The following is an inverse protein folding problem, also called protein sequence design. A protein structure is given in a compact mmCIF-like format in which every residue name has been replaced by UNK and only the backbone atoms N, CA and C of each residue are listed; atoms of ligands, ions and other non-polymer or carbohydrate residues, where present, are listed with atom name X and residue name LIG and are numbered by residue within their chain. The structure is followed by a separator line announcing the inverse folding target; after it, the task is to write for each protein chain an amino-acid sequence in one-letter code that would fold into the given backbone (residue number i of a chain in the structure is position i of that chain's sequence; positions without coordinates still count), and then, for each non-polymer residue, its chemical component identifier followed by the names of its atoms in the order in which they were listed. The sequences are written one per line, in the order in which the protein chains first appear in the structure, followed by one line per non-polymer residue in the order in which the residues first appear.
data_IF_817755808216
#
_entry.id   IF_817755808216
#
_cell.length_a   1.000
_cell.length_b   1.000
_cell.length_c   1.000
_cell.angle_alpha   90.00
_cell.angle_beta   90.00
_cell.angle_gamma   90.00
#
_symmetry.space_group_name_H-M   'P 1'
#
loop_
_entity.id
_entity.type
_entity.pdbx_description
1 polymer ?
#
# COMPACT_ATOMS: atom_id res chain seq x y z
N UNK A 1 -5.48 -26.55 -4.28
CA UNK A 1 -4.78 -26.15 -3.52
C UNK A 1 -4.64 -24.81 -4.09
N UNK A 2 -4.41 -23.68 -3.38
CA UNK A 2 -3.77 -22.48 -4.16
C UNK A 2 -1.84 -22.80 -4.35
N UNK A 3 -1.93 -22.31 -5.38
CA UNK A 3 -0.25 -22.13 -5.72
C UNK A 3 0.01 -20.98 -5.27
N UNK A 4 1.39 -21.19 -5.05
CA UNK A 4 2.26 -19.22 -4.59
C UNK A 4 3.21 -19.34 -5.58
N UNK A 5 2.93 -18.20 -6.05
CA UNK A 5 3.33 -17.34 -7.07
C UNK A 5 4.79 -16.71 -6.26
N UNK A 6 6.16 -16.93 -6.71
CA UNK A 6 7.55 -16.39 -5.77
C UNK A 6 8.29 -14.90 -6.79
N UNK A 7 8.69 -14.69 -6.07
CA UNK A 7 9.62 -13.78 -6.88
C UNK A 7 10.90 -14.49 -7.41
N UNK A 8 10.95 -14.36 -8.74
CA UNK A 8 12.09 -15.87 -9.53
C UNK A 8 13.30 -15.14 -9.35
N UNK A 9 14.29 -15.77 -9.06
CA UNK A 9 15.81 -15.60 -8.77
C UNK A 9 16.55 -15.13 -10.62
N UNK A 10 16.61 -14.16 -11.05
CA UNK A 10 16.97 -14.10 -12.33
C UNK A 10 18.64 -14.04 -12.54
N UNK A 11 19.50 -13.87 -11.37
CA UNK A 11 20.75 -13.94 -11.36
C UNK A 11 21.35 -14.64 -10.08
N UNK A 12 22.17 -14.92 -10.15
CA UNK A 12 23.31 -15.86 -9.15
C UNK A 12 23.19 -14.72 -7.69
N UNK A 13 23.69 -13.75 -7.74
CA UNK A 13 23.78 -12.75 -7.41
C UNK A 13 22.84 -11.76 -6.68
N UNK A 14 21.57 -11.71 -7.40
CA UNK A 14 20.35 -11.30 -7.26
C UNK A 14 20.10 -11.81 -5.50
N UNK A 15 19.70 -10.56 -4.85
CA UNK A 15 18.99 -10.39 -3.64
C UNK A 15 17.21 -10.14 -3.62
N UNK A 16 17.24 -9.13 -4.54
CA UNK A 16 16.07 -8.03 -4.51
C UNK A 16 15.77 -7.71 -5.96
N UNK A 17 14.45 -8.24 -6.37
CA UNK A 17 13.71 -7.58 -7.62
C UNK A 17 12.90 -6.47 -7.01
N UNK A 18 12.90 -5.46 -8.13
CA UNK A 18 11.70 -4.71 -8.39
C UNK A 18 10.84 -5.18 -8.76
N UNK A 19 9.42 -4.97 -8.52
CA UNK A 19 8.14 -5.52 -9.26
C UNK A 19 7.98 -4.05 -9.79
N UNK A 20 7.65 -3.72 -11.33
CA UNK A 20 7.44 -2.94 -12.35
C UNK A 20 5.73 -2.55 -12.46
N UNK A 21 5.01 -3.44 -12.86
CA UNK A 21 3.85 -3.68 -13.03
C UNK A 21 2.86 -5.40 -12.60
N UNK A 22 1.86 -5.47 -12.73
CA UNK A 22 1.01 -6.80 -13.28
C UNK A 22 0.46 -6.37 -14.38
N UNK A 23 0.35 -7.97 -15.16
CA UNK A 23 -0.74 -7.46 -16.08
C UNK A 23 -1.90 -8.28 -15.88
N UNK A 24 -1.88 -8.56 -14.73
CA UNK A 24 -3.15 -9.27 -14.40
C UNK A 24 -3.83 -8.84 -12.66
N UNK A 25 -5.16 -8.85 -12.54
CA UNK A 25 -5.58 -8.14 -11.56
C UNK A 25 -6.24 -9.35 -10.16
N UNK A 26 -6.07 -9.35 -9.31
CA UNK A 26 -7.54 -10.17 -8.47
C UNK A 26 -8.13 -10.60 -8.79
N UNK A 27 -8.50 -12.22 -9.25
CA UNK A 27 -10.14 -12.44 -9.92
C UNK A 27 -9.83 -12.63 -11.38
N UNK A 28 -9.00 -12.13 -12.33
CA UNK A 28 -8.88 -12.79 -13.42
C UNK A 28 -8.36 -14.56 -13.68
N UNK A 29 -8.60 -14.54 -14.70
CA UNK A 29 -8.14 -16.02 -15.33
C UNK A 29 -6.55 -15.79 -16.04
N UNK A 30 -5.97 -17.16 -15.75
CA UNK A 30 -4.40 -16.88 -15.79
C UNK A 30 -4.51 -18.43 -16.49
N UNK A 31 -3.70 -18.45 -17.79
CA UNK A 31 -3.27 -19.40 -18.43
C UNK A 31 -1.45 -19.50 -18.18
N UNK A 32 -1.12 -20.92 -18.64
CA UNK A 32 0.47 -21.66 -18.49
C UNK A 32 0.59 -20.66 -19.26
N UNK A 33 2.07 -20.29 -19.57
CA UNK A 33 2.81 -19.35 -20.78
C UNK A 33 2.21 -17.69 -20.33
N UNK A 34 1.08 -17.22 -19.63
CA UNK A 34 0.44 -16.00 -19.74
C UNK A 34 1.48 -15.55 -19.36
N UNK A 35 1.96 -14.12 -19.39
CA UNK A 35 2.82 -12.76 -18.69
C UNK A 35 1.76 -12.27 -17.71
N UNK A 36 2.63 -12.32 -16.20
CA UNK A 36 1.49 -11.71 -15.15
C UNK A 36 2.11 -10.51 -14.49
N UNK A 37 3.21 -10.91 -14.67
CA UNK A 37 3.96 -9.85 -14.15
C UNK A 37 5.06 -9.00 -14.72
N UNK A 38 5.52 -7.80 -14.49
CA UNK A 38 7.18 -7.43 -15.39
C UNK A 38 8.14 -6.82 -13.78
N UNK A 39 8.85 -7.76 -14.34
CA UNK A 39 10.11 -7.27 -12.94
C UNK A 39 11.26 -6.44 -13.51
N UNK A 40 12.21 -5.75 -12.62
CA UNK A 40 13.09 -4.78 -13.05
C UNK A 40 14.39 -5.80 -12.17
N UNK A 41 15.58 -5.86 -12.65
CA UNK A 41 16.79 -6.27 -12.30
C UNK A 41 18.01 -5.22 -12.54
N UNK A 42 18.98 -5.29 -11.80
CA UNK A 42 20.10 -4.20 -12.30
C UNK A 42 20.57 -4.40 -13.53
N UNK A 43 20.13 -4.81 -14.48
CA UNK A 43 20.13 -5.01 -16.03
C UNK A 43 19.02 -4.76 -17.25
N UNK A 44 18.27 -5.71 -16.28
CA UNK A 44 17.52 -5.29 -17.64
C UNK A 44 15.79 -5.80 -16.94
N UNK A 45 14.42 -5.28 -17.48
CA UNK A 45 13.82 -5.60 -17.63
C UNK A 45 12.79 -7.34 -17.85
N UNK A 46 12.27 -7.94 -17.49
CA UNK A 46 12.08 -9.18 -17.40
C UNK A 46 10.40 -9.15 -17.58
N UNK A 47 9.56 -10.23 -18.41
CA UNK A 47 8.63 -10.31 -17.91
C UNK A 47 8.35 -11.78 -17.81
N UNK A 48 7.39 -12.17 -16.29
CA UNK A 48 7.51 -13.11 -15.87
C UNK A 48 6.59 -13.88 -16.65
N UNK A 49 6.03 -15.08 -16.90
CA UNK A 49 4.79 -15.71 -17.38
C UNK A 49 4.37 -16.72 -16.26
N UNK A 50 3.39 -17.42 -16.73
CA UNK A 50 2.35 -18.01 -15.62
C UNK A 50 3.11 -19.34 -15.83
N UNK A 51 3.36 -20.20 -14.26
CA UNK A 51 3.87 -21.60 -14.60
C UNK A 51 2.47 -22.33 -13.93
N UNK A 52 1.34 -21.89 -13.84
CA UNK A 52 0.19 -22.57 -13.07
C UNK A 52 -1.24 -21.96 -14.24
N UNK A 53 -1.91 -22.65 -14.68
CA UNK A 53 -3.47 -22.08 -14.59
C UNK A 53 -4.12 -22.17 -13.29
N UNK A 54 -5.38 -21.30 -13.41
CA UNK A 54 -6.59 -20.68 -12.48
C UNK A 54 -6.75 -19.63 -12.48
N UNK A 55 -7.11 -18.99 -11.48
CA UNK A 55 -7.76 -17.22 -11.04
C UNK A 55 -6.46 -16.85 -10.10
N UNK A 56 -6.36 -15.60 -10.50
CA UNK A 56 -5.20 -15.01 -9.67
C UNK A 56 -6.13 -14.46 -8.45
N UNK A 57 -5.50 -15.21 -7.59
CA UNK A 57 -6.42 -14.96 -5.65
C UNK A 57 -5.88 -13.67 -5.46
N UNK A 58 -4.40 -13.19 -5.31
CA UNK A 58 -3.81 -12.69 -4.35
C UNK A 58 -2.71 -11.93 -4.64
N UNK A 59 -2.56 -10.81 -4.83
CA UNK A 59 -1.08 -9.88 -5.04
C UNK A 59 -1.15 -9.41 -3.85
N UNK A 60 -0.14 -9.35 -3.27
CA UNK A 60 0.94 -8.57 -2.02
C UNK A 60 1.14 -7.72 -2.02
N UNK A 61 2.02 -7.44 -3.16
CA UNK A 61 2.97 -6.14 -3.75
C UNK A 61 2.21 -5.51 -4.88
N UNK A 62 2.69 -3.98 -4.49
CA UNK A 62 2.39 -2.99 -6.00
C UNK A 62 3.72 -2.42 -6.43
N UNK A 63 3.74 -1.74 -7.79
CA UNK A 63 4.11 -1.60 -8.73
C UNK A 63 5.21 -0.58 -7.65
N UNK A 64 6.54 -0.53 -8.36
CA UNK A 64 7.78 -0.15 -7.53
C UNK A 64 8.29 -0.71 -6.29
N UNK A 65 7.88 -1.70 -5.67
CA UNK A 65 8.00 -2.88 -4.57
C UNK A 65 9.35 -3.27 -4.89
N UNK A 66 9.93 -3.33 -3.65
CA UNK A 66 10.87 -4.10 -3.60
C UNK A 66 10.79 -5.31 -2.55
N UNK A 67 11.21 -6.25 -3.40
CA UNK A 67 10.60 -7.99 -2.93
C UNK A 67 12.45 -9.00 -2.81
N UNK A 68 12.06 -9.50 -2.05
CA UNK A 68 13.59 -10.28 -1.98
C UNK A 68 12.94 -11.64 -2.50
N UNK A 69 14.15 -12.09 -3.30
CA UNK A 69 14.01 -13.52 -4.03
C UNK A 69 13.77 -14.47 -3.18
N UNK A 70 12.51 -15.23 -4.04
CA UNK A 70 12.01 -16.40 -3.64
C UNK A 70 11.02 -16.08 -2.80
N UNK A 71 10.37 -14.77 -2.45
CA UNK A 71 9.24 -14.33 -1.54
C UNK A 71 8.31 -14.65 -2.26
N UNK A 72 6.96 -14.98 -1.98
CA UNK A 72 5.76 -14.89 -2.20
C UNK A 72 4.84 -13.67 -2.29
N UNK A 73 5.03 -13.64 -3.72
CA UNK A 73 4.22 -12.43 -3.89
C UNK A 73 2.53 -12.39 -4.43
N UNK A 74 2.13 -13.80 -4.20
CA UNK A 74 0.98 -13.74 -4.34
C UNK A 74 0.24 -15.30 -4.49
N UNK A 75 -0.53 -15.99 -5.10
CA UNK A 75 -1.21 -16.92 -4.85
C UNK A 75 -2.11 -17.17 -6.50
N UNK A 76 -2.03 -18.04 -7.37
CA UNK A 76 -3.25 -18.74 -8.14
C UNK A 76 -3.85 -19.71 -8.20
N UNK A 77 -5.07 -20.19 -8.45
CA UNK A 77 -5.76 -21.44 -7.53
C UNK A 77 -7.34 -21.35 -8.14
N UNK A 78 -8.11 -22.45 -7.66
CA UNK A 78 -9.40 -22.78 -7.98
C UNK A 78 -10.14 -21.03 -7.22
N UNK A 79 -11.75 -20.80 -8.25
CA UNK A 79 -12.43 -19.65 -7.50
C UNK A 79 -12.93 -20.00 -6.41
N UNK A 80 -12.61 -19.11 -5.12
CA UNK A 80 -13.27 -19.11 -4.44
C UNK A 80 -12.38 -20.21 -3.36
N UNK A 81 -10.99 -20.30 -3.46
CA UNK A 81 -9.92 -20.33 -2.64
C UNK A 81 -9.81 -19.40 -1.75
N UNK A 82 -9.10 -20.08 -0.15
CA UNK A 82 -9.04 -19.31 0.96
C UNK A 82 -7.34 -19.11 0.77
N UNK A 83 -6.72 -17.64 0.54
CA UNK A 83 -5.54 -17.66 0.66
C UNK A 83 -5.31 -16.21 2.06
N UNK A 84 -4.13 -16.65 1.96
CA UNK A 84 -3.61 -15.62 3.50
C UNK A 84 -3.88 -14.33 2.88
N UNK A 85 -4.43 -13.17 4.07
CA UNK A 85 -4.43 -11.92 3.47
C UNK A 85 -3.24 -11.10 3.55
N UNK A 86 -2.08 -11.67 4.04
CA UNK A 86 -1.01 -11.22 4.07
C UNK A 86 0.49 -12.04 4.02
N UNK A 87 1.38 -11.60 3.10
CA UNK A 87 2.33 -12.39 2.54
C UNK A 87 2.84 -13.02 3.26
N UNK A 88 3.24 -14.76 3.98
CA UNK A 88 3.55 -15.56 4.39
C UNK A 88 5.39 -14.70 4.40
N UNK A 89 5.42 -14.62 5.54
CA UNK A 89 6.82 -14.07 6.54
C UNK A 89 7.96 -14.98 5.92
N UNK A 90 9.13 -14.78 4.85
CA UNK A 90 9.70 -15.12 4.41
C UNK A 90 10.32 -15.32 6.19
N UNK A 91 10.94 -16.94 6.72
CA UNK A 91 11.22 -16.97 7.62
C UNK A 91 13.01 -16.42 6.83
N UNK A 92 13.52 -14.81 7.43
CA UNK A 92 15.08 -14.28 7.50
C UNK A 92 15.50 -15.07 8.33
N UNK A 93 16.40 -16.14 8.17
CA UNK A 93 17.47 -16.04 8.94
C UNK A 93 18.36 -15.19 9.00
N UNK A 94 18.37 -13.95 9.81
CA UNK A 94 19.51 -12.98 10.09
C UNK A 94 19.53 -11.67 8.69
N UNK A 95 19.35 -11.01 8.56
CA UNK A 95 19.72 -9.19 8.42
C UNK A 95 18.54 -8.34 8.66
N UNK A 96 19.02 -7.26 10.00
CA UNK A 96 18.15 -6.22 10.06
C UNK A 96 18.72 -4.90 9.32
N UNK A 97 17.54 -4.57 8.49
CA UNK A 97 17.94 -2.78 7.70
C UNK A 97 17.19 -2.48 7.20
N UNK A 98 15.38 -2.20 7.33
CA UNK A 98 15.18 -0.60 6.49
C UNK A 98 13.80 -0.38 7.17
N UNK A 99 13.78 0.18 8.47
CA UNK A 99 12.93 0.52 8.64
C UNK A 99 13.52 2.17 9.54
N UNK A 100 13.87 2.81 7.97
CA UNK A 100 14.16 4.77 8.11
C UNK A 100 13.04 5.41 8.23
N UNK A 101 12.00 5.20 9.22
CA UNK A 101 11.27 6.38 9.70
C UNK A 101 11.97 7.24 10.63
N UNK A 102 12.49 8.11 10.16
CA UNK A 102 13.38 9.00 10.27
C UNK A 102 12.19 9.96 10.82
N UNK A 103 11.31 10.31 12.41
CA UNK A 103 10.99 11.29 13.21
C UNK A 103 11.79 11.21 14.74
N UNK A 104 11.86 13.16 14.40
CA UNK A 104 12.55 13.86 16.02
C UNK A 104 14.31 13.87 15.94
N UNK A 105 14.16 14.97 15.78
CA UNK A 105 14.74 16.09 16.81
C UNK A 105 15.20 17.52 16.30
N UNK A 106 14.05 18.32 17.30
CA UNK A 106 14.19 19.36 18.44
C UNK A 106 15.51 20.35 18.29
N UNK A 107 15.67 21.37 17.82
CA UNK A 107 16.63 22.08 18.41
C UNK A 107 15.60 23.89 18.47
N UNK A 108 15.53 23.85 20.14
CA UNK A 108 15.24 25.10 20.90
C UNK A 108 15.78 26.41 20.90
N UNK A 109 15.00 27.29 20.77
CA UNK A 109 15.09 29.02 20.75
C UNK A 109 14.42 29.65 21.67
N UNK A 110 14.43 30.02 22.46
CA UNK A 110 13.28 30.78 23.20
C UNK A 110 14.34 32.48 23.77
N UNK A 111 13.10 33.23 24.94
CA UNK A 111 11.89 33.93 24.39
C UNK A 111 11.89 35.42 24.31
N UNK A 112 10.30 35.74 23.75
CA UNK A 112 10.31 37.38 24.25
C UNK A 112 8.56 37.39 23.62
N UNK A 113 7.65 37.41 24.68
CA UNK A 113 6.47 38.83 24.39
C UNK A 113 5.26 38.65 23.87
N UNK A 114 4.24 37.93 23.78
CA UNK A 114 2.82 38.41 24.17
C UNK A 114 1.31 38.33 23.32
N UNK A 115 0.53 38.09 23.62
CA UNK A 115 -0.67 37.10 23.03
C UNK A 115 -1.60 37.30 21.95
N UNK A 116 -1.48 36.47 21.02
CA UNK A 116 -2.96 37.23 20.53
C UNK A 116 -3.89 35.59 19.66
N UNK A 117 -5.09 35.01 20.25
CA UNK A 117 -5.95 34.46 19.43
C UNK A 117 -5.83 33.19 19.44
N UNK A 118 -6.48 32.08 19.72
CA UNK A 118 -7.44 31.00 19.70
C UNK A 118 -7.37 31.27 18.14
N UNK A 119 -7.07 30.01 17.22
CA UNK A 119 -7.92 28.86 16.94
C UNK A 119 -6.94 27.78 16.15
N UNK A 120 -7.34 26.63 16.35
CA UNK A 120 -6.93 25.39 15.88
C UNK A 120 -7.44 25.26 14.39
N UNK A 121 -6.23 24.92 12.90
CA UNK A 121 -6.45 24.67 11.66
C UNK A 121 -5.11 23.85 11.49
N UNK A 122 -5.24 22.41 11.58
CA UNK A 122 -5.72 21.25 10.61
C UNK A 122 -5.01 21.52 9.26
N UNK A 123 -3.67 20.86 8.77
CA UNK A 123 -3.13 19.97 7.83
C UNK A 123 -4.45 18.80 7.13
N UNK A 124 -4.82 20.09 6.56
CA UNK A 124 -6.00 18.83 5.00
C UNK A 124 -5.14 18.58 4.16
N UNK A 125 -5.64 17.18 3.81
CA UNK A 125 -4.80 16.16 3.02
C UNK A 125 -5.63 17.05 1.29
N UNK A 126 -5.06 16.93 0.17
CA UNK A 126 -5.53 17.24 -1.20
C UNK A 126 -7.10 16.59 -1.69
N UNK A 127 -7.41 16.17 -1.26
CA UNK A 127 -9.20 14.81 -0.98
C UNK A 127 -9.50 15.99 -0.62
N UNK A 128 -9.64 16.39 0.57
CA UNK A 128 -10.26 17.23 1.06
C UNK A 128 -11.02 18.98 0.31
N UNK A 129 -9.77 19.17 -0.52
CA UNK A 129 -9.95 20.81 -1.24
C UNK A 129 -10.67 20.16 -2.64
N UNK A 130 -10.56 18.90 -2.82
CA UNK A 130 -11.33 18.54 -4.31
C UNK A 130 -12.73 18.85 -4.62
N UNK A 131 -13.46 17.77 -3.27
CA UNK A 131 -14.61 18.09 -3.31
C UNK A 131 -15.42 19.14 -2.61
N UNK A 132 -14.90 20.17 -2.20
CA UNK A 132 -15.37 21.58 -1.62
C UNK A 132 -15.39 22.24 -2.79
N UNK A 133 -14.83 22.15 -4.11
CA UNK A 133 -14.98 22.90 -5.26
C UNK A 133 -16.18 23.02 -6.22
N UNK A 134 -16.88 21.28 -6.04
CA UNK A 134 -17.70 21.11 -7.11
C UNK A 134 -18.93 21.08 -6.53
N UNK A 135 -19.51 21.32 -5.30
CA UNK A 135 -21.14 21.73 -4.58
C UNK A 135 -21.37 23.16 -4.31
N UNK A 136 -20.47 24.31 -4.63
CA UNK A 136 -20.87 25.96 -4.77
C UNK A 136 -21.45 26.18 -3.67
N UNK A 137 -22.01 25.64 -2.37
CA UNK A 137 -22.67 25.93 -1.53
C UNK A 137 -21.62 26.35 0.23
N UNK A 138 -22.02 27.49 0.32
CA UNK A 138 -21.24 28.56 1.59
C UNK A 138 -21.19 26.81 2.99
N UNK A 139 -20.05 26.55 3.49
CA UNK A 139 -20.05 26.10 4.52
C UNK A 139 -19.92 26.27 5.93
N UNK A 140 -20.96 27.31 6.37
CA UNK A 140 -21.38 27.31 7.64
C UNK A 140 -22.64 27.50 8.51
N UNK A 141 -23.46 26.70 7.67
CA UNK A 141 -24.55 26.92 8.06
C UNK A 141 -25.02 24.74 7.97
N UNK A 142 -24.14 24.44 7.69
CA UNK A 142 -24.68 22.60 7.81
C UNK A 142 -24.12 21.81 9.07
N UNK A 143 -25.11 22.26 9.86
CA UNK A 143 -25.03 21.77 11.51
C UNK A 143 -25.39 20.46 11.63
N UNK A 144 -24.49 19.16 12.09
CA UNK A 144 -24.93 18.16 12.32
C UNK A 144 -26.41 17.59 12.95
N UNK A 145 -26.79 16.35 12.08
CA UNK A 145 -28.18 15.94 12.45
C UNK A 145 -27.67 14.70 13.33
N UNK A 146 -28.85 14.60 14.86
CA UNK A 146 -29.16 13.63 15.35
C UNK A 146 -27.98 13.32 16.90
N UNK A 147 -29.02 13.71 18.02
CA UNK A 147 -29.11 13.33 19.11
C UNK A 147 -28.42 13.18 20.24
N UNK A 148 -28.22 14.30 21.01
CA UNK A 148 -28.24 14.18 22.34
C UNK A 148 -28.56 15.18 22.92
N UNK A 149 -29.50 15.29 23.69
CA UNK A 149 -29.97 15.59 24.93
C UNK A 149 -29.51 17.04 25.65
N UNK A 150 -30.83 17.79 26.24
CA UNK A 150 -31.31 18.29 27.58
C UNK A 150 -30.36 19.51 27.70
N UNK A 151 -30.80 20.41 27.63
CA UNK A 151 -31.59 21.47 28.24
C UNK A 151 -31.10 22.33 29.54
N UNK A 152 -32.04 23.42 29.68
CA UNK A 152 -31.49 24.80 30.67
C UNK A 152 -30.81 24.86 31.43
N UNK A 153 -30.18 26.19 31.10
CA UNK A 153 -30.93 27.26 32.30
C UNK A 153 -30.06 27.70 33.36
N UNK A 154 -29.28 28.68 33.42
CA UNK A 154 -29.30 29.77 34.77
C UNK A 154 -28.27 30.81 34.13
#
# INVERSE_FOLDING_TARGET
MPKEIFMPKLSSTMEVGTLLQWFKEEGDSVEIGEPLFEIMTDKINIEVEAYDDGIFLKKYYEADDQIPVNAVIGYIGEANEQVPSEPPAQSEDDSPGSSESSSSDAASSSPAEAPKTSNEKVRATPAARKTAKDHHVAIHEVSGTGLKRQSSKA
#
